data_IF_854636446211
#
_entry.id   IF_854636446211
#
_cell.length_a   1.000
_cell.length_b   1.000
_cell.length_c   1.000
_cell.angle_alpha   90.00
_cell.angle_beta   90.00
_cell.angle_gamma   90.00
#
_symmetry.space_group_name_H-M   'P 1'
#
loop_
_entity.id
_entity.type
_entity.pdbx_description
1 polymer ?
#
# COMPACT_ATOMS: atom_id res chain seq x y z
N UNK A 1 -2.43 0.62 -14.52
CA UNK A 1 -1.17 2.41 -14.40
C UNK A 1 -0.49 2.07 -12.83
N UNK A 2 -1.34 2.58 -11.85
CA UNK A 2 -0.66 2.53 -10.75
C UNK A 2 -0.23 0.85 -9.87
N UNK A 3 -0.85 0.23 -10.38
CA UNK A 3 -0.77 -1.19 -9.77
C UNK A 3 0.28 -1.98 -10.60
N UNK A 4 0.61 -1.40 -11.96
CA UNK A 4 1.64 -2.26 -12.77
C UNK A 4 3.34 -1.88 -12.08
N UNK A 5 3.13 -0.20 -11.75
CA UNK A 5 4.40 0.26 -10.73
C UNK A 5 4.52 -0.32 -10.04
N UNK A 6 3.21 -0.68 -9.05
CA UNK A 6 3.95 -1.26 -7.48
C UNK A 6 4.13 -3.46 -8.21
N UNK A 7 3.82 -3.65 -8.85
CA UNK A 7 4.50 -4.91 -9.64
C UNK A 7 5.67 -5.05 -10.07
N UNK A 8 6.08 -4.29 -10.71
CA UNK A 8 7.23 -4.07 -11.05
C UNK A 8 9.02 -3.09 -10.06
N UNK A 9 8.42 -2.38 -9.44
CA UNK A 9 9.44 -1.66 -8.94
C UNK A 9 9.31 -2.00 -7.26
N UNK A 10 8.40 -2.69 -7.08
CA UNK A 10 8.72 -2.89 -5.13
C UNK A 10 9.22 -4.39 -4.98
N UNK A 11 9.08 -5.39 -5.91
CA UNK A 11 9.62 -6.73 -5.30
C UNK A 11 11.04 -6.81 -5.22
N UNK A 12 11.33 -7.31 -4.14
CA UNK A 12 12.89 -7.58 -3.32
C UNK A 12 13.61 -6.39 -3.06
N UNK A 13 12.79 -5.58 -2.57
CA UNK A 13 12.61 -4.25 -2.22
C UNK A 13 12.65 -4.45 -0.46
N UNK A 14 13.45 -3.71 0.03
CA UNK A 14 13.39 -3.42 1.65
C UNK A 14 12.54 -2.85 2.01
N UNK A 15 12.07 -2.58 3.53
CA UNK A 15 10.78 -1.74 4.34
C UNK A 15 11.43 -0.37 3.64
N UNK A 16 12.64 0.11 3.96
CA UNK A 16 13.52 1.31 3.66
C UNK A 16 13.46 2.10 2.60
N UNK A 17 13.57 0.87 1.71
CA UNK A 17 13.35 1.43 0.16
C UNK A 17 11.84 1.51 -0.92
N UNK A 18 10.83 0.89 0.42
CA UNK A 18 9.79 0.98 -0.15
C UNK A 18 9.23 2.17 0.65
N UNK A 19 9.57 2.69 1.44
CA UNK A 19 9.78 4.07 2.10
C UNK A 19 10.54 5.40 1.41
N UNK A 20 11.60 4.94 0.95
CA UNK A 20 11.82 5.83 -0.17
C UNK A 20 10.91 6.20 -1.12
N UNK A 21 10.76 5.06 -2.06
CA UNK A 21 9.71 5.44 -3.20
C UNK A 21 8.64 5.92 -3.11
N UNK A 22 7.81 4.92 -1.89
CA UNK A 22 6.08 5.73 -1.71
C UNK A 22 5.94 6.85 -0.33
N UNK A 23 7.02 7.35 -0.18
CA UNK A 23 7.22 7.73 1.41
C UNK A 23 6.73 7.12 2.08
N UNK A 24 6.76 8.00 3.37
CA UNK A 24 6.45 7.37 4.93
C UNK A 24 5.37 6.21 4.76
N UNK A 25 5.11 5.25 5.85
CA UNK A 25 3.70 4.43 6.01
C UNK A 25 2.98 5.13 6.82
N UNK A 26 1.84 5.25 6.80
CA UNK A 26 0.62 5.49 7.50
C UNK A 26 0.90 5.16 8.87
N UNK A 27 1.27 5.40 9.94
CA UNK A 27 0.67 5.15 11.41
C UNK A 27 -1.01 5.20 11.83
N UNK A 28 -1.51 4.25 11.47
CA UNK A 28 -3.21 3.66 11.48
C UNK A 28 -3.36 2.83 11.60
N UNK A 29 -4.51 2.59 12.71
CA UNK A 29 -5.39 1.05 12.61
C UNK A 29 -6.15 0.71 11.98
N UNK A 30 -6.50 1.62 10.90
CA UNK A 30 -7.40 1.09 9.72
C UNK A 30 -6.50 -0.36 9.00
N UNK A 31 -7.49 -1.62 8.58
CA UNK A 31 -6.73 -2.88 7.69
C UNK A 31 -5.82 -3.75 9.24
N UNK A 32 -5.92 -3.36 10.60
CA UNK A 32 -4.39 -3.59 11.21
C UNK A 32 -4.84 -5.24 11.34
N UNK A 33 -6.35 -5.84 11.55
CA UNK A 33 -6.02 -7.05 11.84
C UNK A 33 -5.85 -7.61 9.96
N UNK A 34 -5.76 -7.19 9.02
CA UNK A 34 -5.03 -7.93 8.06
C UNK A 34 -3.53 -8.37 7.84
N UNK A 35 -2.92 -8.08 9.32
CA UNK A 35 -1.45 -8.50 9.17
C UNK A 35 -0.54 -7.68 8.53
N UNK A 36 -1.11 -6.49 7.61
CA UNK A 36 -0.09 -5.92 6.57
C UNK A 36 1.12 -4.99 7.59
N UNK A 37 2.09 -4.77 7.04
CA UNK A 37 3.46 -4.25 7.73
C UNK A 37 3.29 -2.94 7.04
N UNK A 38 2.77 -2.31 6.16
CA UNK A 38 2.75 -0.72 5.35
C UNK A 38 1.61 -1.07 4.96
N UNK A 39 1.19 0.62 5.05
CA UNK A 39 -0.17 1.21 4.61
C UNK A 39 0.07 2.49 3.90
N UNK A 40 -0.83 2.81 2.22
CA UNK A 40 -0.77 4.01 1.99
C UNK A 40 -1.83 4.19 1.51
N UNK A 41 -2.48 5.24 1.66
CA UNK A 41 -3.39 6.01 0.58
C UNK A 41 -2.89 6.18 -0.95
N UNK A 42 -4.18 6.17 -1.30
CA UNK A 42 -3.82 6.19 -3.11
C UNK A 42 -4.78 7.15 -3.64
N UNK A 43 -5.53 7.39 -2.16
CA UNK A 43 -6.13 9.02 -2.70
C UNK A 43 -7.69 8.80 -3.32
N UNK A 44 -8.45 9.84 -3.19
CA UNK A 44 -10.22 9.40 -3.62
C UNK A 44 -10.02 8.90 -4.70
N UNK A 45 -11.02 8.12 -5.34
CA UNK A 45 -11.12 7.53 -6.44
C UNK A 45 -12.09 9.18 -7.24
N UNK A 46 -11.48 9.38 -8.28
CA UNK A 46 -11.90 10.95 -8.94
C UNK A 46 -13.42 10.48 -9.95
N UNK A 47 -13.47 9.32 -10.06
CA UNK A 47 -15.09 9.05 -11.24
C UNK A 47 -16.21 8.90 -10.05
N UNK A 48 -16.48 9.13 -9.01
CA UNK A 48 -18.17 9.42 -8.47
C UNK A 48 -18.57 10.74 -7.82
N UNK A 49 -19.47 10.89 -8.31
CA UNK A 49 -20.33 12.49 -7.90
C UNK A 49 -20.80 12.51 -6.51
N UNK A 50 -20.75 11.12 -6.00
CA UNK A 50 -21.41 10.84 -4.48
C UNK A 50 -20.70 10.03 -3.78
N UNK A 51 -19.69 9.34 -3.91
CA UNK A 51 -19.06 8.56 -2.67
C UNK A 51 -17.57 8.33 -2.60
N UNK A 52 -16.87 9.51 -1.55
CA UNK A 52 -15.24 9.03 -1.63
C UNK A 52 -14.82 8.09 -0.52
N UNK A 53 -14.81 6.94 -1.62
CA UNK A 53 -14.02 5.65 -0.81
C UNK A 53 -12.72 6.00 -0.81
N UNK A 54 -12.12 5.57 0.12
CA UNK A 54 -10.70 5.94 0.29
C UNK A 54 -9.94 4.51 -0.31
N UNK A 55 -8.77 4.77 -1.20
CA UNK A 55 -8.53 3.79 -2.05
C UNK A 55 -7.14 3.30 -1.11
N UNK A 56 -6.77 2.49 -0.59
CA UNK A 56 -5.77 1.83 0.38
C UNK A 56 -4.74 1.00 -0.30
N UNK A 57 -3.43 1.16 -0.54
CA UNK A 57 -2.49 0.18 -0.62
C UNK A 57 -2.30 -0.20 0.82
N UNK A 58 -1.80 -1.77 0.44
CA UNK A 58 -2.01 -2.48 1.69
C UNK A 58 -0.55 -3.23 1.23
N UNK A 59 0.88 -3.56 2.07
CA UNK A 59 1.93 -4.06 1.21
C UNK A 59 2.21 -4.99 2.92
N UNK A 60 2.51 -6.54 2.83
CA UNK A 60 3.35 -7.01 3.68
C UNK A 60 4.72 -7.68 3.16
N UNK A 61 5.24 -7.36 4.48
CA UNK A 61 6.87 -8.21 3.91
C UNK A 61 7.48 -9.49 4.40
N UNK A 62 8.33 -10.10 3.92
CA UNK A 62 8.60 -11.37 4.42
C UNK A 62 9.05 -11.69 5.70
N UNK A 63 9.98 -12.30 5.73
CA UNK A 63 10.68 -12.57 7.47
C UNK A 63 11.97 -12.09 6.92
N UNK A 64 12.02 -11.52 6.04
CA UNK A 64 13.52 -11.04 5.64
C UNK A 64 13.48 -9.40 5.37
N UNK A 65 12.54 -9.05 5.69
CA UNK A 65 12.14 -7.70 5.84
C UNK A 65 11.85 -7.06 4.32
N UNK A 66 11.52 -7.67 2.84
CA UNK A 66 11.57 -7.21 1.42
C UNK A 66 10.04 -7.74 1.48
N UNK A 67 9.36 -6.66 0.24
CA UNK A 67 8.37 -7.01 -0.31
C UNK A 67 7.88 -8.57 -0.55
N UNK A 68 6.82 -9.20 0.13
CA UNK A 68 6.49 -10.21 -0.49
C UNK A 68 5.33 -9.79 -1.22
N UNK A 69 4.11 -8.96 -0.76
CA UNK A 69 3.22 -8.81 -1.52
C UNK A 69 2.35 -7.75 -1.37
N UNK A 70 1.31 -7.21 -1.98
CA UNK A 70 0.56 -6.49 -1.75
C UNK A 70 -0.98 -6.45 -2.04
N UNK A 71 -1.99 -5.62 -1.60
CA UNK A 71 -3.34 -5.67 -1.63
C UNK A 71 -3.71 -4.11 -1.69
N UNK A 72 -4.86 -4.31 -2.92
CA UNK A 72 -5.46 -2.72 -2.78
C UNK A 72 -6.95 -2.91 -1.80
N UNK A 73 -7.43 -2.00 -0.61
CA UNK A 73 -8.48 -1.89 -0.13
C UNK A 73 -9.00 -0.53 -0.02
N UNK A 74 -10.49 -0.85 -0.39
CA UNK A 74 -11.09 0.18 -0.18
C UNK A 74 -12.09 0.14 0.99
N UNK A 75 -12.31 1.50 1.67
CA UNK A 75 -13.19 1.93 2.79
C UNK A 75 -14.01 3.11 2.19
#
# INVERSE_FOLDING_TARGET
>A
MLADVVKSVLPGRTRVELEQILGPSLETSYFKSSGRDLIYVLGPQRDSYFVIDSEWLLIWLDKDGRFERYAIAND
#
